data_IF_761069190735
#
_entry.id   IF_761069190735
#
_cell.length_a   1.000
_cell.length_b   1.000
_cell.length_c   1.000
_cell.angle_alpha   90.00
_cell.angle_beta   90.00
_cell.angle_gamma   90.00
#
_symmetry.space_group_name_H-M   'P 1'
#
loop_
_entity.id
_entity.type
_entity.pdbx_description
1 polymer ?
#
# COMPACT_ATOMS: atom_id res chain seq x y z
N UNK A 1 23.86 12.13 49.10
CA UNK A 1 24.70 11.37 47.78
C UNK A 1 23.90 10.99 47.14
N UNK A 2 23.39 12.00 45.89
CA UNK A 2 22.35 12.83 45.12
C UNK A 2 23.26 11.37 44.04
N UNK A 3 22.98 9.62 43.54
CA UNK A 3 22.85 8.89 42.75
C UNK A 3 22.00 9.19 41.61
N UNK A 4 22.56 10.03 40.90
CA UNK A 4 22.00 10.21 39.81
C UNK A 4 21.55 9.51 38.91
N UNK A 5 20.52 8.55 38.42
CA UNK A 5 19.51 7.57 37.95
C UNK A 5 20.35 7.86 36.55
N UNK A 6 21.04 7.10 36.20
CA UNK A 6 22.59 6.76 34.78
C UNK A 6 20.62 7.22 33.69
N UNK A 7 21.68 7.95 32.77
CA UNK A 7 20.75 8.29 31.77
C UNK A 7 19.47 7.28 31.10
N UNK A 8 20.79 5.69 31.05
CA UNK A 8 19.95 4.63 30.78
C UNK A 8 18.49 4.37 31.73
N UNK A 9 18.69 4.49 32.45
CA UNK A 9 18.13 3.70 33.63
C UNK A 9 16.54 4.73 33.73
N UNK A 10 16.67 6.29 33.27
CA UNK A 10 15.53 6.92 32.95
C UNK A 10 15.23 6.81 31.53
N UNK A 11 15.53 6.27 30.41
CA UNK A 11 15.16 5.91 28.94
C UNK A 11 14.51 4.98 29.64
N UNK A 12 14.93 3.60 30.35
CA UNK A 12 14.35 2.63 30.38
C UNK A 12 12.82 2.80 31.32
N UNK A 13 13.02 3.47 32.26
CA UNK A 13 11.98 4.26 33.00
C UNK A 13 10.83 4.68 32.08
N UNK A 14 10.96 6.16 31.31
CA UNK A 14 10.06 6.23 30.57
C UNK A 14 9.26 5.23 29.51
N UNK A 15 10.54 4.31 29.17
CA UNK A 15 9.68 3.33 28.07
C UNK A 15 8.65 2.27 28.93
N UNK A 16 9.21 2.42 30.07
CA UNK A 16 8.18 1.34 31.22
C UNK A 16 6.87 2.09 31.36
N UNK A 17 6.72 3.56 31.79
CA UNK A 17 5.83 4.47 31.75
C UNK A 17 5.21 4.21 30.57
N UNK A 18 5.35 4.58 29.24
CA UNK A 18 4.83 4.61 27.84
C UNK A 18 4.02 3.51 28.02
N UNK A 19 4.59 2.11 28.07
CA UNK A 19 4.18 0.65 27.72
C UNK A 19 3.28 0.85 29.02
N UNK A 20 2.91 1.00 30.02
CA UNK A 20 1.87 1.39 31.27
C UNK A 20 0.96 2.16 30.76
N UNK A 21 0.97 3.45 30.09
CA UNK A 21 0.26 4.03 29.95
C UNK A 21 -0.41 3.77 28.58
N UNK A 22 0.37 3.00 27.50
CA UNK A 22 -0.25 2.34 26.27
C UNK A 22 -1.60 1.28 26.47
N UNK A 23 -0.79 0.33 27.70
CA UNK A 23 -1.69 -0.69 28.50
C UNK A 23 -3.13 -0.24 28.67
N UNK A 24 -2.76 0.57 28.90
CA UNK A 24 -3.97 1.27 29.54
C UNK A 24 -5.02 2.41 28.54
N UNK A 25 -4.68 2.48 27.24
CA UNK A 25 -5.80 2.84 25.89
C UNK A 25 -6.24 2.08 25.07
N UNK A 26 -7.54 2.51 24.85
CA UNK A 26 -8.37 1.39 24.02
C UNK A 26 -7.83 1.11 22.99
N UNK A 27 -7.46 0.17 21.83
CA UNK A 27 -7.24 0.32 20.62
C UNK A 27 -8.33 -0.41 20.17
N UNK A 28 -8.76 0.30 18.59
CA UNK A 28 -10.19 0.33 18.16
C UNK A 28 -9.53 -0.66 16.38
N UNK A 29 -9.73 -1.56 16.31
CA UNK A 29 -9.45 -1.74 14.51
C UNK A 29 -10.62 -1.46 13.82
N UNK A 30 -10.49 -1.23 12.55
CA UNK A 30 -11.37 -1.46 11.36
C UNK A 30 -12.07 -2.64 11.46
N UNK A 31 -13.24 -2.49 11.22
CA UNK A 31 -14.32 -3.79 11.60
C UNK A 31 -14.02 -4.64 9.85
N UNK A 32 -13.69 -3.96 9.21
CA UNK A 32 -13.10 -4.65 8.12
C UNK A 32 -12.20 -5.94 7.90
N UNK A 33 -10.88 -5.57 8.62
CA UNK A 33 -10.16 -6.66 9.58
C UNK A 33 -10.68 -7.66 10.16
N UNK A 34 -11.50 -7.41 11.03
CA UNK A 34 -12.42 -8.66 11.63
C UNK A 34 -13.35 -9.54 10.68
N UNK A 35 -13.94 -8.94 9.65
CA UNK A 35 -14.64 -9.60 8.69
C UNK A 35 -13.58 -10.67 7.83
N UNK A 36 -12.28 -10.38 7.35
CA UNK A 36 -11.19 -11.13 6.71
C UNK A 36 -10.99 -12.42 7.87
N UNK A 37 -11.20 -11.92 9.00
CA UNK A 37 -10.63 -13.65 10.04
C UNK A 37 -12.45 -14.01 10.34
N UNK A 38 -13.17 -14.15 9.65
CA UNK A 38 -14.67 -14.22 9.54
C UNK A 38 -15.39 -14.17 11.09
N UNK A 39 -15.03 -13.05 11.42
CA UNK A 39 -15.29 -12.15 12.59
C UNK A 39 -16.24 -11.10 12.67
N UNK A 40 -17.16 -11.19 12.79
CA UNK A 40 -18.51 -10.15 13.06
C UNK A 40 -18.52 -9.63 14.54
N UNK A 41 -18.03 -8.79 15.18
CA UNK A 41 -18.09 -8.31 16.58
C UNK A 41 -19.83 -7.62 16.58
N UNK A 42 -20.13 -8.05 17.71
CA UNK A 42 -20.79 -7.00 18.37
C UNK A 42 -20.23 -5.54 18.88
N UNK A 43 -21.11 -4.34 18.71
CA UNK A 43 -20.58 -3.19 19.09
C UNK A 43 -20.13 -3.19 20.11
N UNK A 44 -18.90 -2.83 20.15
CA UNK A 44 -17.80 -2.58 21.49
C UNK A 44 -18.73 -1.24 22.26
N UNK A 45 -18.10 -1.14 23.23
CA UNK A 45 -19.27 0.33 24.36
C UNK A 45 -17.92 1.00 24.28
N UNK A 46 -16.60 1.15 23.54
CA UNK A 46 -15.19 1.92 23.62
C UNK A 46 -15.00 2.43 24.91
N UNK A 47 -15.01 1.47 25.94
CA UNK A 47 -15.07 1.86 27.26
C UNK A 47 -15.87 3.15 27.95
N UNK A 48 -16.78 3.43 27.46
CA UNK A 48 -17.90 3.84 28.07
C UNK A 48 -17.68 2.89 29.63
N UNK A 49 -17.47 4.31 30.77
CA UNK A 49 -17.45 4.03 32.21
C UNK A 49 -16.06 3.58 32.85
N UNK A 50 -15.01 3.02 31.72
CA UNK A 50 -13.71 2.20 32.42
C UNK A 50 -13.06 3.22 32.66
N UNK A 51 -12.93 4.58 32.82
CA UNK A 51 -11.98 5.61 33.18
C UNK A 51 -10.69 5.55 31.57
N UNK A 52 -10.54 4.48 30.51
CA UNK A 52 -9.81 4.64 29.84
C UNK A 52 -9.70 5.26 28.54
N UNK A 53 -8.78 5.56 28.16
CA UNK A 53 -8.99 6.90 26.93
C UNK A 53 -8.78 5.63 25.89
N UNK A 54 -9.09 6.26 24.78
CA UNK A 54 -8.92 5.43 22.95
C UNK A 54 -7.79 5.86 23.04
N UNK A 55 -7.19 5.08 22.03
CA UNK A 55 -5.96 5.78 21.35
C UNK A 55 -5.99 6.44 20.12
N UNK A 56 -5.56 7.87 20.50
CA UNK A 56 -5.64 8.92 19.05
C UNK A 56 -4.46 9.18 18.58
N UNK A 57 -4.19 9.53 17.82
CA UNK A 57 -2.89 10.23 16.96
C UNK A 57 -1.84 9.27 16.72
N UNK A 58 -0.76 9.39 16.76
CA UNK A 58 0.37 8.65 16.67
C UNK A 58 0.81 7.36 17.81
N UNK A 59 0.69 6.23 16.64
CA UNK A 59 0.68 4.71 17.95
C UNK A 59 2.15 4.63 18.04
N UNK A 60 2.35 5.05 19.34
CA UNK A 60 3.79 4.41 19.62
C UNK A 60 4.47 3.37 19.39
N UNK A 61 3.54 2.28 19.27
CA UNK A 61 4.18 0.87 18.51
C UNK A 61 4.34 1.31 17.86
N UNK A 62 4.56 1.92 16.57
CA UNK A 62 4.92 1.87 15.40
C UNK A 62 6.00 2.96 15.26
N UNK A 63 7.24 3.09 14.79
CA UNK A 63 7.86 3.95 14.19
C UNK A 63 7.32 5.42 13.99
N UNK A 64 8.15 6.21 14.45
CA UNK A 64 7.50 7.42 14.19
C UNK A 64 7.63 8.16 13.05
N UNK A 65 6.23 8.59 12.37
CA UNK A 65 6.29 9.57 11.25
C UNK A 65 7.05 10.63 11.29
N UNK A 66 7.72 11.20 9.99
CA UNK A 66 8.01 12.70 10.60
C UNK A 66 6.86 13.73 10.18
N UNK A 67 6.76 15.01 11.09
CA UNK A 67 6.17 16.13 10.15
C UNK A 67 5.70 16.11 9.12
N UNK A 68 5.94 16.20 8.06
CA UNK A 68 5.73 16.34 6.63
C UNK A 68 6.29 14.72 5.97
N UNK A 69 5.62 13.91 6.07
CA UNK A 69 5.65 12.58 5.23
C UNK A 69 5.75 12.42 3.80
N UNK A 70 7.07 11.60 3.46
CA UNK A 70 7.69 11.28 2.11
C UNK A 70 6.76 10.12 1.78
N UNK A 71 6.73 9.61 0.59
CA UNK A 71 5.83 8.42 0.19
C UNK A 71 6.94 7.30 0.38
N UNK A 72 8.26 7.43 1.03
CA UNK A 72 9.28 7.17 1.11
C UNK A 72 9.43 6.44 2.58
N UNK A 73 8.55 7.53 3.17
CA UNK A 73 8.45 7.59 4.69
C UNK A 73 7.23 6.34 4.96
N UNK A 74 6.27 6.12 4.03
CA UNK A 74 5.19 5.68 4.31
C UNK A 74 5.95 4.00 3.75
N UNK A 75 6.53 4.24 2.87
CA UNK A 75 7.40 2.73 2.49
C UNK A 75 8.10 1.74 3.29
N UNK A 76 8.97 2.68 4.33
CA UNK A 76 10.44 2.35 5.08
C UNK A 76 9.00 2.13 6.85
N UNK A 77 7.85 2.74 6.96
CA UNK A 77 7.63 2.74 8.26
C UNK A 77 6.11 2.24 8.40
N UNK A 78 5.50 2.22 8.12
CA UNK A 78 4.58 1.48 7.66
C UNK A 78 3.36 0.70 6.66
N UNK A 79 4.42 0.27 5.49
CA UNK A 79 4.02 -0.66 4.51
C UNK A 79 4.80 -1.95 4.73
N UNK A 80 4.80 -3.25 4.50
CA UNK A 80 5.33 -4.48 4.66
C UNK A 80 6.50 -4.71 4.65
N UNK A 81 7.31 -4.98 5.16
CA UNK A 81 9.08 -5.12 5.32
C UNK A 81 9.00 -6.30 4.16
N UNK A 82 9.96 -6.68 3.10
CA UNK A 82 10.56 -7.16 2.16
C UNK A 82 9.63 -7.47 1.22
N UNK A 83 8.12 -7.19 1.50
CA UNK A 83 6.64 -7.02 0.16
C UNK A 83 7.16 -6.21 -0.62
N UNK A 84 7.95 -5.37 -0.82
CA UNK A 84 8.94 -4.07 -1.65
C UNK A 84 9.32 -4.99 -2.89
N UNK A 85 10.24 -6.15 -2.69
CA UNK A 85 10.74 -6.73 -3.87
C UNK A 85 9.83 -7.04 -5.16
N UNK A 86 8.99 -7.24 -4.88
CA UNK A 86 7.89 -7.78 -5.46
C UNK A 86 7.83 -6.07 -6.67
N UNK A 87 7.24 -5.00 -5.99
CA UNK A 87 7.23 -3.46 -6.98
C UNK A 87 8.70 -3.43 -7.78
N UNK A 88 9.50 -3.31 -6.92
CA UNK A 88 11.09 -3.38 -7.28
C UNK A 88 11.55 -4.00 -8.36
N UNK A 89 11.22 -5.42 -8.51
CA UNK A 89 11.42 -6.24 -9.70
C UNK A 89 10.77 -5.72 -11.04
N UNK A 90 9.24 -5.70 -10.63
CA UNK A 90 8.41 -5.43 -11.59
C UNK A 90 8.58 -3.90 -12.16
N UNK A 91 9.40 -2.86 -11.51
CA UNK A 91 9.94 -1.57 -11.77
C UNK A 91 11.07 -1.84 -12.79
N UNK A 92 12.28 -3.03 -12.07
CA UNK A 92 13.49 -3.16 -12.76
C UNK A 92 12.97 -3.92 -14.50
N UNK A 93 12.38 -5.00 -14.22
CA UNK A 93 11.70 -5.70 -15.63
C UNK A 93 11.21 -4.48 -16.65
N UNK A 94 10.50 -3.25 -16.36
CA UNK A 94 9.55 -2.31 -17.29
C UNK A 94 10.93 -1.54 -17.30
N UNK A 95 11.57 -0.83 -17.37
CA UNK A 95 12.97 -0.52 -17.38
C UNK A 95 14.02 -1.25 -18.15
N UNK A 96 14.09 -2.49 -17.86
CA UNK A 96 14.71 -3.58 -19.24
C UNK A 96 14.14 -3.21 -20.25
N UNK A 97 12.28 -3.60 -20.28
CA UNK A 97 11.97 -3.63 -21.47
C UNK A 97 11.91 -2.60 -21.68
N UNK A 98 12.39 -1.34 -21.86
CA UNK A 98 12.36 0.61 -22.38
C UNK A 98 11.24 0.80 -22.24
N UNK A 99 10.18 0.55 -21.16
CA UNK A 99 9.10 1.28 -20.98
C UNK A 99 9.57 2.90 -20.79
N UNK A 100 8.81 3.74 -20.91
CA UNK A 100 9.13 5.03 -20.31
C UNK A 100 8.98 5.43 -18.93
N UNK A 101 9.36 6.45 -18.41
CA UNK A 101 9.56 6.43 -16.59
C UNK A 101 8.75 6.48 -16.17
N UNK A 102 7.24 6.99 -16.58
CA UNK A 102 5.61 7.21 -15.77
C UNK A 102 5.32 5.88 -15.49
N UNK A 103 5.68 4.85 -16.74
CA UNK A 103 5.04 3.20 -17.03
C UNK A 103 6.43 2.72 -15.94
N UNK A 104 7.56 2.78 -15.50
CA UNK A 104 8.07 2.28 -14.78
C UNK A 104 8.12 2.86 -13.49
N UNK A 105 7.32 4.37 -13.21
CA UNK A 105 5.98 4.01 -11.82
C UNK A 105 5.54 3.56 -11.99
N UNK A 106 4.47 3.50 -12.98
CA UNK A 106 3.37 2.59 -12.74
C UNK A 106 3.49 1.14 -12.39
N UNK A 107 4.94 0.65 -12.94
CA UNK A 107 5.00 -0.74 -12.60
C UNK A 107 5.44 -1.02 -10.88
N UNK A 108 6.21 -0.01 -10.89
CA UNK A 108 6.82 0.74 -9.11
C UNK A 108 5.48 0.37 -8.17
N UNK A 109 4.44 0.94 -8.63
CA UNK A 109 3.25 1.15 -7.84
C UNK A 109 1.93 0.43 -8.07
N UNK A 110 2.29 -0.42 -8.75
CA UNK A 110 0.90 -1.20 -9.13
C UNK A 110 -0.13 -1.52 -8.21
N UNK A 111 0.81 -2.55 -7.29
CA UNK A 111 0.48 -3.19 -5.99
C UNK A 111 0.57 -2.47 -4.45
N UNK A 112 0.91 -1.13 -5.01
CA UNK A 112 0.86 -0.45 -3.81
C UNK A 112 -0.04 -0.43 -2.36
N UNK A 113 -0.92 -0.76 -2.81
CA UNK A 113 -2.56 -0.84 -1.91
C UNK A 113 -2.31 -2.36 -1.32
N UNK A 114 -1.31 -3.32 -1.65
CA UNK A 114 -1.55 -4.72 -1.37
C UNK A 114 -0.40 -4.60 -0.11
N UNK A 115 0.77 -3.56 -0.61
CA UNK A 115 2.22 -3.52 0.24
C UNK A 115 1.37 -2.75 1.55
N UNK A 116 0.83 -2.23 1.33
CA UNK A 116 0.58 -0.91 2.20
C UNK A 116 -0.78 -0.75 3.02
N UNK A 117 -2.39 -1.52 2.43
CA UNK A 117 -3.45 -0.42 2.15
C UNK A 117 -4.35 -1.66 2.78
N UNK A 118 -5.63 -1.50 1.56
CA UNK A 118 -6.57 -2.93 1.12
C UNK A 118 -6.21 -3.68 0.38
N UNK A 119 -6.01 -5.32 0.45
CA UNK A 119 -6.09 -5.46 -0.58
C UNK A 119 -7.08 -5.95 -1.95
N UNK A 120 -8.23 -6.27 -0.76
CA UNK A 120 -9.36 -6.48 -1.77
C UNK A 120 -9.11 -5.08 -2.53
N UNK A 121 -10.05 -5.26 -3.80
CA UNK A 121 -9.74 -4.36 -4.71
C UNK A 121 -8.52 -3.56 -4.87
N UNK A 122 -7.13 -3.84 -4.82
CA UNK A 122 -5.94 -3.40 -4.82
C UNK A 122 -5.92 -2.40 -5.52
N UNK A 123 -6.11 -2.46 -6.98
CA UNK A 123 -6.16 -1.79 -8.23
C UNK A 123 -6.66 -0.09 -8.14
N UNK A 124 -7.95 -0.28 -7.46
CA UNK A 124 -8.91 0.34 -7.39
C UNK A 124 -8.44 1.59 -6.25
N UNK A 125 -8.24 0.96 -4.73
CA UNK A 125 -7.38 1.69 -3.60
C UNK A 125 -6.25 2.06 -3.93
N UNK A 126 -5.34 1.20 -4.76
CA UNK A 126 -3.73 1.73 -5.43
C UNK A 126 -3.85 3.43 -6.06
N UNK A 127 -4.90 2.71 -7.02
CA UNK A 127 -4.99 4.19 -8.12
C UNK A 127 -5.71 5.26 -7.11
N UNK A 128 -6.50 4.97 -6.62
CA UNK A 128 -7.22 6.04 -5.80
C UNK A 128 -6.15 6.64 -4.61
N UNK A 129 -5.69 6.44 -4.19
CA UNK A 129 -4.39 6.41 -3.03
C UNK A 129 -3.28 7.49 -4.04
N UNK A 130 -2.80 7.02 -5.19
CA UNK A 130 -2.15 8.08 -5.60
C UNK A 130 -2.06 8.69 -6.79
N UNK A 131 -3.83 8.42 -7.34
CA UNK A 131 -4.39 9.78 -8.29
C UNK A 131 -3.65 11.00 -8.35
N UNK A 132 -3.51 11.88 -7.18
CA UNK A 132 -3.52 13.34 -7.00
C UNK A 132 -1.82 13.57 -7.38
N UNK A 133 -0.99 12.55 -7.18
CA UNK A 133 0.27 12.81 -7.09
C UNK A 133 0.43 12.15 -8.20
N UNK A 134 -0.08 11.54 -9.28
CA UNK A 134 0.84 11.06 -10.77
C UNK A 134 -0.07 11.29 -11.50
N UNK A 135 0.67 10.89 -12.67
CA UNK A 135 0.19 11.39 -14.13
C UNK A 135 -1.48 10.72 -14.68
N UNK A 136 -2.59 10.89 -14.93
CA UNK A 136 -4.21 10.28 -14.85
C UNK A 136 -3.75 8.77 -15.47
N UNK A 137 -2.64 8.90 -16.71
CA UNK A 137 -2.59 7.68 -17.44
C UNK A 137 -1.45 6.71 -16.39
N UNK A 138 -1.21 6.93 -15.52
CA UNK A 138 -0.45 6.21 -14.53
C UNK A 138 -1.69 5.39 -13.08
N UNK A 139 -2.47 6.26 -12.74
CA UNK A 139 -3.51 6.41 -12.19
C UNK A 139 -3.98 5.14 -12.90
N UNK A 140 -4.74 6.15 -13.96
CA UNK A 140 -5.59 4.60 -14.96
C UNK A 140 -5.18 3.33 -15.25
N UNK A 141 -3.94 3.00 -15.46
CA UNK A 141 -3.22 2.07 -15.48
C UNK A 141 -3.04 1.36 -14.51
N UNK A 142 -2.79 1.62 -12.97
CA UNK A 142 -3.06 1.26 -12.33
C UNK A 142 -4.80 0.41 -11.46
N UNK A 143 -5.03 1.31 -11.94
CA UNK A 143 -6.63 1.01 -11.46
C UNK A 143 -7.13 -0.38 -12.32
N UNK A 144 -6.86 -0.56 -13.91
CA UNK A 144 -7.00 -1.15 -14.63
C UNK A 144 -6.37 -2.44 -15.08
N UNK A 145 -4.93 -2.48 -13.93
CA UNK A 145 -4.31 -3.28 -14.55
C UNK A 145 -4.93 -4.79 -13.56
N UNK A 146 -5.49 -4.58 -12.48
CA UNK A 146 -6.42 -5.48 -11.91
C UNK A 146 -7.69 -6.21 -12.32
N UNK A 147 -8.39 -5.81 -13.84
CA UNK A 147 -8.94 -6.78 -14.57
C UNK A 147 -8.23 -7.54 -15.47
N UNK A 148 -7.44 -6.31 -16.45
CA UNK A 148 -6.86 -7.20 -16.85
C UNK A 148 -5.42 -7.92 -16.65
N UNK A 149 -5.38 -8.59 -15.80
CA UNK A 149 -4.83 -9.70 -15.00
C UNK A 149 -5.04 -10.67 -15.51
N UNK A 150 -6.37 -11.05 -15.39
CA UNK A 150 -7.48 -12.08 -15.64
C UNK A 150 -7.36 -12.43 -17.19
N UNK A 151 -7.15 -11.99 -18.07
CA UNK A 151 -7.49 -11.85 -19.92
C UNK A 151 -5.88 -11.81 -20.33
N UNK A 152 -5.85 -13.31 -21.19
CA UNK A 152 -4.56 -12.84 -22.12
C UNK A 152 -4.58 -11.87 -23.15
N UNK A 153 -3.73 -11.42 -23.88
CA UNK A 153 -3.74 -10.74 -24.91
C UNK A 153 -2.44 -11.19 -25.56
N UNK A 154 -2.07 -11.74 -26.96
CA UNK A 154 -1.40 -12.50 -27.72
C UNK A 154 -0.62 -11.33 -28.33
N UNK A 155 -1.37 -10.83 -28.01
CA UNK A 155 -0.38 -9.20 -29.29
C UNK A 155 0.72 -8.50 -28.77
N UNK A 156 1.22 -8.96 -27.05
CA UNK A 156 2.11 -8.49 -26.46
C UNK A 156 2.48 -9.93 -25.56
N UNK A 157 2.10 -10.56 -25.94
CA UNK A 157 2.68 -12.19 -25.89
C UNK A 157 1.78 -12.84 -23.60
N UNK A 158 0.95 -11.95 -23.65
CA UNK A 158 0.88 -12.06 -22.58
C UNK A 158 -0.30 -13.22 -22.20
N UNK A 159 -0.07 -14.19 -21.84
CA UNK A 159 -0.94 -15.56 -21.71
C UNK A 159 -1.70 -15.45 -20.21
N UNK A 160 -2.74 -16.39 -19.66
CA UNK A 160 -2.85 -16.21 -19.15
C UNK A 160 -2.21 -16.89 -17.78
N UNK A 161 -2.12 -16.25 -16.54
CA UNK A 161 -0.61 -17.00 -15.80
C UNK A 161 -1.05 -18.28 -15.07
N UNK A 162 -0.23 -19.12 -15.39
CA UNK A 162 -0.18 -20.61 -14.91
C UNK A 162 -0.47 -20.70 -13.19
N UNK A 163 0.11 -19.78 -12.34
CA UNK A 163 0.50 -19.25 -11.05
C UNK A 163 -1.16 -19.19 -10.75
N UNK A 164 -2.11 -18.74 -11.96
CA UNK A 164 -3.35 -18.55 -11.42
C UNK A 164 -4.17 -19.43 -11.26
N UNK A 165 -4.15 -20.43 -11.78
CA UNK A 165 -4.78 -22.03 -12.09
C UNK A 165 -4.43 -22.49 -10.91
N UNK A 166 -2.97 -22.37 -10.61
CA UNK A 166 -2.61 -23.16 -9.11
C UNK A 166 -3.44 -22.49 -7.55
N UNK A 167 -3.33 -21.09 -7.94
CA UNK A 167 -3.97 -20.51 -6.86
C UNK A 167 -5.31 -20.27 -6.78
N UNK A 168 -6.02 -20.13 -7.83
CA UNK A 168 -6.93 -20.06 -7.70
C UNK A 168 -8.17 -21.39 -7.85
N UNK A 169 -7.91 -22.08 -8.50
CA UNK A 169 -8.47 -23.37 -9.27
C UNK A 169 -8.16 -23.43 -11.25
N UNK A 170 -8.39 -24.10 -11.66
CA UNK A 170 -9.06 -24.41 -12.82
C UNK A 170 -10.24 -23.92 -13.39
N UNK A 171 -11.01 -24.09 -12.39
CA UNK A 171 -12.16 -23.46 -12.88
C UNK A 171 -12.87 -22.21 -12.16
N UNK A 172 -11.41 -20.99 -11.77
CA UNK A 172 -11.85 -19.72 -11.23
C UNK A 172 -12.11 -19.30 -12.78
N UNK A 173 -13.55 -18.38 -12.43
CA UNK A 173 -13.86 -17.19 -13.31
C UNK A 173 -13.55 -15.66 -13.02
N UNK A 174 -13.52 -15.41 -13.16
CA UNK A 174 -13.53 -13.49 -12.81
C UNK A 174 -15.17 -13.13 -12.43
N UNK A 175 -15.32 -12.57 -11.18
CA UNK A 175 -16.55 -11.68 -10.90
C UNK A 175 -17.36 -11.19 -12.00
N UNK A 176 -18.47 -11.01 -12.67
CA UNK A 176 -19.18 -10.44 -13.48
C UNK A 176 -18.43 -9.00 -13.84
N UNK A 177 -18.17 -8.16 -12.38
CA UNK A 177 -18.17 -6.60 -12.35
C UNK A 177 -16.94 -6.39 -13.21
N UNK A 178 -15.44 -7.80 -12.65
CA UNK A 178 -14.30 -7.79 -13.66
C UNK A 178 -14.73 -8.00 -15.01
N UNK A 179 -15.48 -8.94 -15.09
CA UNK A 179 -15.57 -8.91 -16.66
C UNK A 179 -15.98 -7.88 -17.19
N UNK A 180 -17.12 -6.95 -16.80
CA UNK A 180 -17.18 -6.02 -17.77
C UNK A 180 -16.08 -4.53 -17.58
N UNK A 181 -15.73 -4.39 -16.40
CA UNK A 181 -14.25 -3.97 -16.39
C UNK A 181 -13.14 -4.14 -18.04
N UNK A 182 -12.78 -5.17 -17.40
CA UNK A 182 -12.64 -5.51 -18.60
C UNK A 182 -12.68 -5.26 -20.36
N UNK A 183 -14.12 -5.59 -20.39
CA UNK A 183 -14.42 -4.97 -21.97
C UNK A 183 -14.60 -3.53 -21.51
N UNK A 184 -14.88 -2.94 -20.64
CA UNK A 184 -14.83 -1.36 -21.01
C UNK A 184 -13.38 -0.79 -21.09
N UNK A 185 -12.59 -1.67 -20.54
CA UNK A 185 -10.82 -1.03 -20.36
C UNK A 185 -10.07 -1.28 -21.97
N UNK A 186 -10.49 -2.58 -22.73
CA UNK A 186 -10.02 -2.87 -23.89
C UNK A 186 -9.88 -1.70 -25.04
N UNK A 187 -11.23 -0.96 -24.74
CA UNK A 187 -11.72 0.34 -25.79
C UNK A 187 -10.89 1.04 -25.35
N UNK A 188 -10.54 1.63 -24.02
CA UNK A 188 -9.64 2.53 -23.60
C UNK A 188 -8.22 2.59 -24.04
N UNK A 189 -8.42 4.28 -24.70
CA UNK A 189 -6.78 4.91 -25.26
C UNK A 189 -5.75 4.49 -24.15
N UNK A 190 -5.70 4.12 -22.99
CA UNK A 190 -4.51 3.87 -22.36
C UNK A 190 -4.38 2.50 -22.19
N UNK A 191 -5.57 1.30 -22.71
CA UNK A 191 -5.04 -0.29 -23.08
C UNK A 191 -3.78 -0.75 -22.25
N UNK A 192 -3.09 -0.11 -23.41
CA UNK A 192 -2.18 -1.46 -23.38
C UNK A 192 -0.73 -0.47 -22.40
N UNK A 193 -1.16 0.56 -21.89
CA UNK A 193 -0.59 1.15 -20.63
C UNK A 193 -1.07 0.06 -19.48
N UNK A 194 -1.77 0.03 -19.24
CA UNK A 194 -2.32 -1.15 -18.19
C UNK A 194 -1.70 -2.89 -18.31
N UNK A 195 -1.82 -3.06 -19.82
CA UNK A 195 -1.69 -4.69 -20.18
C UNK A 195 -0.22 -4.73 -20.07
N UNK A 196 0.95 -3.66 -19.81
CA UNK A 196 2.26 -3.56 -19.75
C UNK A 196 2.48 -3.93 -18.29
N UNK A 197 1.54 -2.94 -17.31
CA UNK A 197 1.82 -3.74 -15.96
C UNK A 197 1.64 -4.80 -16.04
N UNK A 198 0.72 -5.42 -16.12
CA UNK A 198 0.54 -6.76 -16.35
C UNK A 198 1.68 -7.99 -16.79
N UNK A 199 2.03 -7.53 -17.88
CA UNK A 199 3.36 -8.16 -18.33
C UNK A 199 4.80 -7.86 -17.73
N UNK A 200 4.87 -6.91 -16.87
CA UNK A 200 5.76 -6.53 -16.02
C UNK A 200 5.51 -7.40 -14.42
N UNK A 201 4.38 -7.46 -14.39
CA UNK A 201 3.72 -8.56 -12.82
C UNK A 201 4.68 -9.75 -12.77
N UNK A 202 5.48 -9.91 -12.93
CA UNK A 202 5.69 -11.32 -12.89
C UNK A 202 5.53 -11.90 -11.33
N UNK A 203 4.15 -12.98 -11.04
CA UNK A 203 4.52 -13.91 -10.42
C UNK A 203 5.06 -14.52 -9.95
N UNK A 204 6.16 -14.97 -10.36
CA UNK A 204 7.75 -15.96 -10.09
C UNK A 204 8.70 -14.96 -9.99
N UNK A 205 8.80 -13.92 -9.27
CA UNK A 205 9.94 -13.59 -8.81
C UNK A 205 11.41 -14.27 -8.99
N UNK A 206 12.57 -13.83 -9.61
CA UNK A 206 13.33 -14.37 -8.81
C UNK A 206 13.85 -13.96 -7.50
N UNK A 207 14.42 -15.26 -6.73
CA UNK A 207 14.22 -15.15 -5.27
C UNK A 207 16.20 -14.68 -4.73
N UNK A 208 16.73 -14.60 -6.04
CA UNK A 208 18.00 -14.44 -5.79
C UNK A 208 18.42 -12.74 -6.58
N UNK A 209 17.63 -12.09 -6.69
CA UNK A 209 17.40 -11.03 -7.43
C UNK A 209 17.31 -10.03 -6.74
N UNK A 210 17.95 -9.08 -5.46
CA UNK A 210 17.98 -7.80 -4.64
C UNK A 210 17.74 -6.82 -5.85
N UNK A 211 16.63 -6.19 -5.48
CA UNK A 211 16.65 -4.83 -6.27
C UNK A 211 16.05 -3.44 -5.27
N UNK A 212 17.51 -2.36 -5.34
CA UNK A 212 17.32 -1.59 -4.05
C UNK A 212 16.55 0.08 -4.74
N UNK A 213 15.91 0.59 -3.61
CA UNK A 213 15.03 1.60 -3.95
C UNK A 213 15.62 2.59 -4.48
N UNK A 214 17.07 3.18 -4.62
CA UNK A 214 18.01 3.72 -4.85
C UNK A 214 17.93 4.10 -6.92
N UNK A 215 17.90 2.82 -6.97
CA UNK A 215 17.59 2.62 -8.77
C UNK A 215 16.45 3.73 -9.20
N UNK A 216 15.35 3.82 -8.51
CA UNK A 216 14.10 4.08 -8.76
C UNK A 216 13.58 5.54 -7.81
N UNK A 217 14.75 5.98 -7.27
CA UNK A 217 14.07 7.12 -6.60
C UNK A 217 14.46 8.28 -7.59
N UNK A 218 14.94 8.47 -8.61
CA UNK A 218 14.97 9.59 -9.49
C UNK A 218 13.55 9.55 -10.16
N UNK A 219 13.33 8.19 -10.62
CA UNK A 219 11.78 8.06 -11.21
C UNK A 219 10.74 8.53 -10.12
N UNK A 220 10.61 8.55 -8.74
CA UNK A 220 9.94 8.77 -7.87
C UNK A 220 9.94 9.99 -7.80
N UNK A 221 11.13 10.73 -7.72
CA UNK A 221 11.19 12.11 -7.55
C UNK A 221 10.67 12.70 -9.09
N UNK A 222 10.41 12.08 -10.26
CA UNK A 222 10.26 13.31 -11.38
C UNK A 222 8.93 12.92 -11.44
N UNK A 223 8.30 11.69 -11.08
CA UNK A 223 6.70 11.26 -11.70
C UNK A 223 5.73 11.10 -10.67
N UNK A 224 5.98 11.70 -9.19
CA UNK A 224 5.45 11.51 -7.86
C UNK A 224 5.54 13.03 -7.14
N UNK A 225 4.25 13.58 -7.37
CA UNK A 225 4.21 15.46 -7.01
C UNK A 225 4.37 15.32 -5.31
N UNK A 226 5.23 14.91 -4.75
CA UNK A 226 5.39 14.99 -3.69
C UNK A 226 4.97 15.69 -3.01
N UNK A 227 3.70 16.15 -2.23
CA UNK A 227 3.28 17.71 -1.58
C UNK A 227 4.20 18.12 -0.36
N UNK A 228 4.74 19.04 -0.21
CA UNK A 228 6.06 19.93 0.54
C UNK A 228 5.14 20.19 2.22
N UNK A 229 3.86 19.96 2.07
CA UNK A 229 3.14 19.66 3.54
C UNK A 229 3.04 18.20 4.25
N UNK A 230 3.52 17.45 3.36
CA UNK A 230 3.37 15.79 3.47
C UNK A 230 2.58 14.90 3.14
N UNK A 231 2.69 14.13 2.64
CA UNK A 231 1.29 12.79 2.73
C UNK A 231 0.19 13.02 3.52
N UNK A 232 -0.85 12.71 3.23
CA UNK A 232 -1.96 13.53 4.41
C UNK A 232 -2.31 14.46 5.06
N UNK A 233 -1.16 15.47 5.00
CA UNK A 233 -1.30 17.08 5.82
C UNK A 233 -1.70 17.84 4.71
N UNK A 234 -1.98 17.32 3.29
CA UNK A 234 -2.27 18.17 2.23
C UNK A 234 -3.85 18.05 2.14
N UNK A 235 -4.31 18.40 1.04
CA UNK A 235 -5.90 18.81 0.96
C UNK A 235 -6.33 17.78 -0.32
N UNK A 236 -5.87 17.31 -0.88
CA UNK A 236 -6.14 15.85 -1.65
C UNK A 236 -7.67 15.15 -1.20
N UNK A 237 -8.11 14.55 -1.86
CA UNK A 237 -9.23 13.31 -2.06
C UNK A 237 -8.26 12.25 -1.46
N UNK A 238 -7.35 11.92 -1.58
CA UNK A 238 -6.43 10.73 -1.00
C UNK A 238 -5.97 11.24 0.18
N UNK A 239 -5.90 12.52 0.81
CA UNK A 239 -5.23 12.93 2.11
C UNK A 239 -5.67 12.24 3.17
N UNK A 240 -6.62 11.80 3.13
CA UNK A 240 -7.37 10.55 4.54
C UNK A 240 -6.83 9.38 4.27
N UNK A 241 -6.85 8.86 3.50
CA UNK A 241 -6.02 7.71 3.04
C UNK A 241 -4.50 7.81 3.89
N UNK A 242 -3.53 8.36 3.45
CA UNK A 242 -2.72 8.59 4.18
C UNK A 242 -2.39 8.73 5.73
N UNK A 243 -3.66 9.54 5.89
CA UNK A 243 -3.76 9.99 7.46
C UNK A 243 -4.07 8.70 8.25
N UNK A 244 -4.79 7.55 7.87
CA UNK A 244 -5.79 6.20 8.06
C UNK A 244 -3.80 5.12 8.43
N UNK A 245 -3.27 5.50 6.55
CA UNK A 245 -2.08 4.34 7.03
C UNK A 245 -0.89 4.82 8.12
N UNK A 246 -1.06 6.32 8.58
CA UNK A 246 -0.50 6.57 9.20
C UNK A 246 -0.76 6.35 10.70
N UNK A 247 -2.02 6.51 10.96
CA UNK A 247 -2.66 6.52 12.75
C UNK A 247 -3.86 5.27 12.06
N UNK A 248 -3.45 3.92 12.22
CA UNK A 248 -4.16 2.88 11.40
C UNK A 248 -5.86 2.46 12.81
N UNK A 249 -5.63 3.23 13.88
CA UNK A 249 -6.13 2.91 15.01
C UNK A 249 -7.12 4.29 16.00
N UNK A 250 -6.63 5.17 15.27
CA UNK A 250 -6.65 6.43 15.41
C UNK A 250 -8.86 6.17 15.20
N UNK A 251 -9.07 7.02 16.46
CA UNK A 251 -11.07 6.84 15.96
C UNK A 251 -11.17 8.22 15.59
N UNK A 252 -11.32 9.00 14.65
CA UNK A 252 -11.56 10.20 13.99
C UNK A 252 -12.97 10.05 13.41
#
# INVERSE_FOLDING_TARGET
>A
MDEGTSISERADAIEYAQMRELGDRIVTKSNLYLLSDGTQPERADFGIGSGRELLMGDDSRLPQMPAAPTFMDFIRLRFQIGGQQHLLQSANLAQKNGLPEHMVLACLLHDVAVSGFIRSDHGYWGAQMIEPYVDEEVSWAIRMHQCLRFYPDESVGYGYPENYIRMFGEDYQPEPYIAAEYERAKNHKWYMSARMICVNDLYSFDPDLKVDWEQFEDVLGRHFKQPPEGLGNDNTPASHMWRTLRRPCNAL
#
